data_IF_003139970750
#
_entry.id   IF_003139970750
#
_cell.length_a   1.000
_cell.length_b   1.000
_cell.length_c   1.000
_cell.angle_alpha   90.00
_cell.angle_beta   90.00
_cell.angle_gamma   90.00
#
_symmetry.space_group_name_H-M   'P 1'
#
loop_
_entity.id
_entity.type
_entity.pdbx_description
1 polymer ?
#
# COMPACT_ATOMS: atom_id res chain seq x y z
N UNK A 1 7.81 17.28 -3.15
CA UNK A 1 6.40 16.79 -3.40
C UNK A 1 6.31 15.70 -1.92
N UNK A 2 5.07 15.18 -1.76
CA UNK A 2 4.29 14.41 -0.53
C UNK A 2 4.58 12.96 -0.56
N UNK A 3 5.26 12.44 0.40
CA UNK A 3 5.16 11.32 0.26
C UNK A 3 5.17 10.50 1.71
N UNK A 4 4.88 8.84 1.89
CA UNK A 4 4.78 8.79 3.19
C UNK A 4 5.09 7.21 3.24
N UNK A 5 5.50 6.75 4.40
CA UNK A 5 6.00 5.58 4.61
C UNK A 5 4.87 5.08 5.23
N UNK A 6 4.18 3.86 4.94
CA UNK A 6 3.02 3.10 5.74
C UNK A 6 3.03 1.51 6.15
N UNK A 7 2.81 0.93 6.74
CA UNK A 7 2.83 -0.48 7.26
C UNK A 7 1.58 -1.03 7.00
N UNK A 8 1.29 -1.76 5.92
CA UNK A 8 0.63 -2.22 5.23
C UNK A 8 0.47 -3.69 5.04
N UNK A 9 -0.03 -5.04 5.67
CA UNK A 9 0.20 -5.88 5.20
C UNK A 9 1.39 -6.90 5.41
N UNK A 10 1.89 -5.83 6.67
CA UNK A 10 3.33 -6.96 7.16
C UNK A 10 4.72 -6.07 6.24
N UNK A 11 4.24 -5.36 5.21
CA UNK A 11 5.54 -4.70 5.05
C UNK A 11 5.10 -3.36 5.15
N UNK A 12 6.74 -2.53 5.02
CA UNK A 12 6.50 -0.84 4.57
C UNK A 12 6.41 -0.21 3.07
N UNK A 13 5.75 0.66 2.46
CA UNK A 13 5.72 1.11 1.76
C UNK A 13 6.03 2.29 1.49
N UNK A 14 6.60 2.60 0.75
CA UNK A 14 6.60 4.40 0.32
C UNK A 14 5.66 4.80 -0.46
N UNK A 15 4.40 5.49 -0.18
CA UNK A 15 3.96 5.97 -1.33
C UNK A 15 3.57 7.59 -1.52
N UNK A 16 3.13 7.83 -2.91
CA UNK A 16 2.70 9.39 -3.00
C UNK A 16 1.09 9.04 -3.76
N UNK A 17 0.53 10.69 -3.24
CA UNK A 17 -0.49 10.52 -4.06
C UNK A 17 -0.94 10.43 -5.63
N UNK A 18 -1.77 9.58 -5.67
CA UNK A 18 -2.17 8.89 -7.36
C UNK A 18 -1.40 7.81 -7.71
N UNK A 19 -0.82 7.06 -6.83
CA UNK A 19 0.36 5.84 -7.01
C UNK A 19 -0.89 5.18 -6.62
N UNK A 20 -0.52 3.87 -8.03
CA UNK A 20 -1.12 2.91 -7.46
C UNK A 20 -0.06 1.71 -6.93
N UNK A 21 -0.70 0.64 -5.93
CA UNK A 21 -0.27 -0.28 -5.19
C UNK A 21 -0.82 -0.98 -4.83
N UNK A 22 0.16 -2.55 -4.72
CA UNK A 22 -0.52 -3.58 -4.61
C UNK A 22 -0.33 -4.32 -3.42
N UNK A 23 -1.31 -4.31 -2.72
CA UNK A 23 -0.99 -4.92 -1.38
C UNK A 23 -1.35 -5.78 -0.96
N UNK A 24 -1.43 -6.53 0.27
CA UNK A 24 -1.99 -8.12 0.60
C UNK A 24 -3.38 -7.76 0.57
N UNK A 25 -4.14 -8.90 0.44
CA UNK A 25 -5.78 -8.94 0.14
C UNK A 25 -6.18 -8.19 1.60
N UNK A 26 -6.90 -7.16 1.38
CA UNK A 26 -7.95 -6.56 2.33
C UNK A 26 -9.42 -6.43 2.79
N UNK A 27 -9.89 -7.54 1.59
CA UNK A 27 -11.46 -8.45 1.66
C UNK A 27 -12.20 -6.68 1.85
N UNK A 28 -12.06 -6.04 0.60
CA UNK A 28 -12.98 -4.31 0.71
C UNK A 28 -13.40 -4.48 -0.83
N UNK A 29 -14.58 -4.11 -1.11
CA UNK A 29 -14.87 -4.13 -2.32
C UNK A 29 -14.08 -2.91 -3.10
N UNK A 30 -14.35 -3.13 -4.62
CA UNK A 30 -14.03 -2.61 -5.73
C UNK A 30 -14.60 -1.07 -5.04
N UNK A 31 -13.76 0.27 -5.47
CA UNK A 31 -14.45 1.30 -5.24
C UNK A 31 -14.53 1.78 -4.21
N UNK A 32 -14.26 1.24 -2.95
CA UNK A 32 -14.10 1.83 -1.54
C UNK A 32 -13.23 2.01 -1.62
N UNK A 33 -13.26 3.11 0.06
CA UNK A 33 -12.06 3.68 0.58
C UNK A 33 -11.24 3.56 1.86
N UNK A 34 -10.31 3.64 1.48
CA UNK A 34 -9.72 2.77 2.95
C UNK A 34 -9.04 3.97 3.54
N UNK A 35 -8.85 3.59 4.96
CA UNK A 35 -7.82 4.58 5.77
C UNK A 35 -6.87 3.66 6.20
N UNK A 36 -5.82 4.37 5.75
CA UNK A 36 -4.21 4.34 6.52
C UNK A 36 -3.61 4.50 7.08
N UNK A 37 -4.14 4.03 8.81
CA UNK A 37 -3.45 5.05 10.02
C UNK A 37 -2.37 3.96 10.34
N UNK A 38 -1.34 3.36 10.19
CA UNK A 38 -0.27 3.14 10.51
C UNK A 38 0.95 3.54 9.36
N UNK A 39 0.77 4.80 10.09
CA UNK A 39 2.05 5.41 9.07
C UNK A 39 3.50 6.20 9.70
N UNK A 40 4.47 5.51 9.21
CA UNK A 40 5.52 5.43 10.06
C UNK A 40 6.16 7.19 9.72
N UNK A 41 6.17 7.40 8.10
CA UNK A 41 6.75 8.68 8.11
C UNK A 41 6.20 9.63 6.91
N UNK A 42 6.44 10.92 6.88
CA UNK A 42 5.51 12.02 5.98
C UNK A 42 6.82 12.56 5.71
N UNK A 43 6.72 13.30 5.07
CA UNK A 43 7.67 14.04 4.19
C UNK A 43 6.61 14.80 3.01
N UNK A 44 6.97 16.58 3.55
CA UNK A 44 6.38 17.41 2.53
C UNK A 44 7.64 17.79 1.07
N UNK A 45 8.44 17.33 1.68
CA UNK A 45 9.81 17.89 1.00
C UNK A 45 10.87 19.27 1.05
N UNK A 46 10.32 19.41 2.54
CA UNK A 46 10.70 20.07 3.48
C UNK A 46 10.99 19.90 4.72
N UNK A 47 9.92 19.37 5.30
CA UNK A 47 9.63 18.76 6.21
C UNK A 47 9.30 17.35 6.75
N UNK A 48 10.24 16.76 7.92
CA UNK A 48 10.09 15.40 7.61
C UNK A 48 9.27 14.92 9.35
N UNK A 49 8.37 14.31 8.76
CA UNK A 49 7.79 13.91 10.47
C UNK A 49 8.14 12.24 10.57
N UNK A 50 8.12 12.05 11.73
CA UNK A 50 8.87 10.49 11.87
C UNK A 50 7.73 9.80 12.91
N UNK A 51 7.35 8.94 13.17
CA UNK A 51 6.60 8.40 14.11
C UNK A 51 7.45 7.63 15.45
N UNK A 52 6.97 7.40 16.21
CA UNK A 52 7.47 6.15 17.32
C UNK A 52 6.35 5.16 17.74
N UNK A 53 6.60 4.27 16.68
CA UNK A 53 6.53 3.81 15.45
C UNK A 53 5.45 4.68 14.53
N UNK A 54 4.36 5.41 15.18
CA UNK A 54 3.40 5.41 13.92
C UNK A 54 2.99 7.13 14.42
N UNK A 55 2.71 7.95 13.34
CA UNK A 55 2.20 9.09 13.59
C UNK A 55 0.97 9.00 14.26
N UNK A 56 0.60 9.97 15.35
CA UNK A 56 -0.34 10.12 15.81
C UNK A 56 -1.34 10.68 14.81
N UNK A 57 -2.46 10.37 14.58
CA UNK A 57 -3.71 11.43 13.96
C UNK A 57 -2.91 11.47 11.64
N UNK A 58 -2.15 10.36 11.94
CA UNK A 58 -1.91 11.02 10.47
C UNK A 58 -2.59 9.52 9.09
N UNK A 59 -2.68 9.99 7.97
CA UNK A 59 -3.51 8.74 7.64
C UNK A 59 -3.44 8.84 5.99
N UNK A 60 -3.12 7.74 5.21
CA UNK A 60 -3.12 7.64 3.80
C UNK A 60 -4.46 7.18 3.36
N UNK A 61 -5.21 7.95 2.59
CA UNK A 61 -6.61 7.24 2.12
C UNK A 61 -6.16 6.97 0.70
N UNK A 62 -7.06 5.71 0.42
CA UNK A 62 -6.53 5.20 -0.37
C UNK A 62 -8.03 4.45 -1.64
N UNK A 63 -7.95 4.63 -2.56
CA UNK A 63 -9.48 3.69 -3.29
C UNK A 63 -9.56 2.21 -3.59
N UNK A 64 -9.72 1.53 -3.58
CA UNK A 64 -10.18 0.04 -3.78
C UNK A 64 -10.43 -0.05 -5.24
N UNK A 65 -9.32 -0.67 -6.21
CA UNK A 65 -9.49 -0.61 -7.23
C UNK A 65 -9.81 -2.05 -7.80
N UNK A 66 -9.41 -2.94 -7.01
CA UNK A 66 -9.59 -4.21 -7.35
C UNK A 66 -8.89 -5.11 -6.50
N UNK A 67 -8.98 -6.65 -6.90
CA UNK A 67 -8.18 -7.62 -6.87
C UNK A 67 -7.67 -7.79 -7.76
N UNK A 68 -6.43 -8.54 -7.64
CA UNK A 68 -5.55 -8.95 -8.53
C UNK A 68 -4.22 -10.29 -8.35
N UNK A 69 -4.17 -10.91 -9.21
CA UNK A 69 -3.61 -11.83 -9.25
C UNK A 69 -2.39 -11.66 -8.89
N UNK A 70 -0.96 -11.96 -8.61
CA UNK A 70 0.26 -11.51 -8.53
C UNK A 70 1.06 -12.93 -9.30
N UNK A 71 1.95 -11.89 -10.32
CA UNK A 71 2.65 -13.07 -10.53
C UNK A 71 3.70 -13.19 -10.35
N UNK A 72 4.27 -14.06 -10.14
CA UNK A 72 5.39 -14.33 -10.16
C UNK A 72 6.64 -14.32 -10.35
N UNK A 73 7.04 -13.19 -11.35
CA UNK A 73 8.04 -13.70 -12.04
C UNK A 73 9.35 -14.04 -11.85
N UNK A 74 9.21 -15.34 -11.86
CA UNK A 74 10.09 -15.55 -11.48
C UNK A 74 10.86 -16.05 -12.37
N UNK A 75 11.69 -16.95 -12.55
CA UNK A 75 12.39 -17.52 -13.43
C UNK A 75 11.79 -18.06 -14.10
N UNK A 76 11.80 -18.94 -14.33
CA UNK A 76 11.81 -19.80 -15.45
C UNK A 76 11.49 -20.96 -14.86
N UNK A 77 12.21 -21.73 -14.52
CA UNK A 77 12.20 -22.95 -14.16
C UNK A 77 11.52 -23.21 -13.17
N UNK A 78 10.97 -22.76 -13.02
CA UNK A 78 9.94 -23.29 -12.41
C UNK A 78 8.92 -23.69 -12.56
N UNK A 79 8.80 -24.28 -12.23
CA UNK A 79 7.86 -24.46 -11.97
C UNK A 79 6.95 -24.67 -11.68
N UNK A 80 6.30 -25.12 -11.52
CA UNK A 80 5.30 -25.66 -11.43
C UNK A 80 4.87 -25.41 -10.49
N UNK A 81 4.57 -24.69 -10.07
CA UNK A 81 4.21 -24.42 -9.23
C UNK A 81 2.16 -24.84 -9.38
N UNK A 82 1.92 -25.11 -8.98
CA UNK A 82 0.76 -25.42 -8.95
C UNK A 82 -0.03 -25.02 -8.73
N UNK A 83 -1.14 -24.15 -8.98
CA UNK A 83 -2.08 -24.18 -8.49
C UNK A 83 -2.22 -23.04 -7.59
N UNK A 84 -1.26 -22.61 -7.27
CA UNK A 84 -1.45 -21.66 -6.14
C UNK A 84 -1.36 -20.27 -6.72
N UNK A 85 -2.57 -19.51 -6.88
CA UNK A 85 -2.07 -17.79 -6.83
C UNK A 85 -1.89 -17.00 -5.73
N UNK A 86 -1.69 -16.25 -5.62
CA UNK A 86 -1.40 -15.13 -4.79
C UNK A 86 -2.36 -14.24 -5.10
N UNK A 87 -3.20 -13.66 -4.16
CA UNK A 87 -4.31 -12.46 -4.53
C UNK A 87 -3.49 -11.21 -3.88
N UNK A 88 -3.91 -10.00 -4.98
CA UNK A 88 -3.03 -8.74 -3.56
C UNK A 88 -4.60 -7.61 -3.87
N UNK A 89 -4.58 -6.78 -2.61
CA UNK A 89 -5.95 -6.07 -3.37
C UNK A 89 -4.83 -4.93 -4.64
N UNK A 90 -5.44 -4.41 -5.00
CA UNK A 90 -5.09 -2.95 -5.83
C UNK A 90 -5.38 -2.10 -5.35
N UNK A 91 -4.62 -0.65 -4.90
CA UNK A 91 -5.20 0.60 -4.57
C UNK A 91 -4.43 1.83 -4.89
N UNK A 92 -5.14 2.86 -4.83
CA UNK A 92 -4.64 4.21 -5.23
C UNK A 92 -4.64 5.13 -4.68
N UNK A 93 -3.53 5.20 -4.17
CA UNK A 93 -3.20 6.52 -3.24
C UNK A 93 -4.07 8.15 -3.48
N UNK A 94 -4.92 8.51 -2.71
CA UNK A 94 -5.69 9.44 -2.76
C UNK A 94 -5.33 10.93 -1.66
N UNK A 95 -4.99 10.22 -0.94
CA UNK A 95 -4.26 11.45 0.26
C UNK A 95 -3.30 11.23 1.19
N UNK A 96 -2.61 12.36 1.59
CA UNK A 96 -1.85 11.86 2.46
C UNK A 96 -1.90 12.99 3.65
N UNK A 97 -2.33 12.50 5.16
CA UNK A 97 -2.64 13.68 5.64
C UNK A 97 -1.60 13.56 7.56
N UNK A 98 -1.42 14.17 7.68
CA UNK A 98 -0.90 14.31 8.94
C UNK A 98 0.32 15.85 9.69
#
# INVERSE_FOLDING_TARGET
>A
SMYAVIFCGGKQHKVVEGEKLRVELLNKEQGSTVELDKVLLISDGTNVKVGTPYIDGAKVTATVLGEVAGEFRRRKHHQKVTGHRQWFTEIQITGIAG
#
